data_IF_939233323393
#
_entry.id   IF_939233323393
#
_cell.length_a   1.000
_cell.length_b   1.000
_cell.length_c   1.000
_cell.angle_alpha   90.00
_cell.angle_beta   90.00
_cell.angle_gamma   90.00
#
_symmetry.space_group_name_H-M   'P 1'
#
loop_
_entity.id
_entity.type
_entity.pdbx_description
1 polymer ?
#
# COMPACT_ATOMS: atom_id res chain seq x y z
N UNK A 1 -16.14 -53.77 -15.73
CA UNK A 1 -16.97 -52.41 -15.76
C UNK A 1 -15.76 -51.43 -14.88
N UNK A 2 -15.18 -50.83 -15.92
CA UNK A 2 -14.05 -49.50 -15.80
C UNK A 2 -14.82 -48.30 -15.55
N UNK A 3 -14.83 -47.99 -14.93
CA UNK A 3 -14.77 -46.27 -14.48
C UNK A 3 -14.04 -45.40 -15.26
N UNK A 4 -14.53 -44.98 -15.92
CA UNK A 4 -13.97 -43.66 -17.13
C UNK A 4 -12.84 -42.62 -16.26
N UNK A 5 -12.08 -42.74 -15.88
CA UNK A 5 -11.26 -41.04 -15.47
C UNK A 5 -11.85 -40.29 -16.34
N UNK A 6 -12.53 -39.16 -15.65
CA UNK A 6 -12.46 -37.77 -16.49
C UNK A 6 -11.40 -37.03 -16.29
N UNK A 7 -10.22 -37.01 -17.22
CA UNK A 7 -9.79 -36.02 -17.44
C UNK A 7 -9.93 -34.49 -17.61
N UNK A 8 -9.61 -33.65 -16.73
CA UNK A 8 -10.19 -32.24 -17.38
C UNK A 8 -9.34 -31.72 -18.46
N UNK A 9 -10.90 -31.28 -19.68
CA UNK A 9 -10.10 -30.70 -20.70
C UNK A 9 -9.32 -29.76 -20.31
N UNK A 10 -8.06 -29.57 -20.96
CA UNK A 10 -7.10 -28.32 -20.90
C UNK A 10 -7.73 -27.45 -21.30
N UNK A 11 -7.52 -26.42 -20.63
CA UNK A 11 -8.13 -24.67 -20.71
C UNK A 11 -7.70 -24.55 -22.64
N UNK A 12 -9.01 -24.16 -23.69
CA UNK A 12 -8.42 -23.43 -24.69
C UNK A 12 -7.39 -22.41 -24.69
N UNK A 13 -6.12 -22.89 -25.35
CA UNK A 13 -5.38 -21.96 -25.85
C UNK A 13 -5.65 -20.52 -25.86
N UNK A 14 -6.61 -20.18 -26.53
CA UNK A 14 -7.17 -18.80 -27.00
C UNK A 14 -8.10 -18.48 -25.61
N UNK A 15 -8.42 -18.85 -24.41
CA UNK A 15 -8.71 -18.91 -23.34
C UNK A 15 -7.78 -18.07 -22.17
N UNK A 16 -6.73 -18.99 -22.45
CA UNK A 16 -5.41 -18.80 -21.78
C UNK A 16 -4.81 -17.66 -22.35
N UNK A 17 -4.57 -17.48 -23.58
CA UNK A 17 -4.10 -16.32 -24.23
C UNK A 17 -5.22 -14.65 -24.25
N UNK A 18 -6.20 -15.02 -24.09
CA UNK A 18 -7.03 -13.90 -23.80
C UNK A 18 -6.74 -13.10 -22.22
N UNK A 19 -7.01 -14.49 -21.23
CA UNK A 19 -6.50 -13.13 -19.50
C UNK A 19 -5.19 -13.19 -19.84
N UNK A 20 -4.19 -13.68 -20.43
CA UNK A 20 -3.12 -13.20 -20.08
C UNK A 20 -2.82 -12.05 -21.26
N UNK A 21 -3.47 -11.44 -21.96
CA UNK A 21 -3.45 -10.44 -22.75
C UNK A 21 -4.48 -9.36 -21.52
N UNK A 22 -5.32 -9.84 -21.09
CA UNK A 22 -6.39 -8.45 -20.06
C UNK A 22 -5.07 -8.08 -19.18
N UNK A 23 -4.40 -9.11 -18.36
CA UNK A 23 -3.51 -9.04 -17.50
C UNK A 23 -2.30 -8.31 -17.58
N UNK A 24 -1.59 -8.29 -19.35
CA UNK A 24 -0.95 -7.55 -19.69
C UNK A 24 -1.11 -5.90 -20.15
N UNK A 25 -2.46 -6.21 -20.37
CA UNK A 25 -3.28 -4.98 -20.68
C UNK A 25 -3.60 -3.89 -19.56
N UNK A 26 -4.25 -4.76 -18.71
CA UNK A 26 -3.98 -3.80 -16.90
C UNK A 26 -2.92 -3.30 -16.57
N UNK A 27 -1.80 -4.05 -16.43
CA UNK A 27 -0.61 -3.98 -16.08
C UNK A 27 0.41 -2.74 -17.29
N UNK A 28 -0.01 -3.08 -18.53
CA UNK A 28 0.39 -1.43 -18.77
C UNK A 28 -0.68 -0.04 -18.49
N UNK A 29 -1.43 -0.33 -18.76
CA UNK A 29 -2.82 0.50 -18.06
C UNK A 29 -1.65 1.31 -16.52
N UNK A 30 -2.03 -0.03 -15.79
CA UNK A 30 -1.06 0.54 -14.46
C UNK A 30 0.06 1.51 -14.81
N UNK A 31 1.02 0.62 -15.44
CA UNK A 31 2.27 1.79 -15.67
C UNK A 31 1.70 3.36 -16.40
N UNK A 32 0.83 2.75 -17.24
CA UNK A 32 1.12 4.61 -17.81
C UNK A 32 0.56 5.64 -17.28
N UNK A 33 -0.54 5.34 -16.19
CA UNK A 33 -1.52 5.56 -15.55
C UNK A 33 -0.77 6.43 -14.03
N UNK A 34 0.56 5.34 -13.74
CA UNK A 34 1.20 5.64 -12.69
C UNK A 34 2.31 6.58 -13.16
N UNK A 35 2.68 6.53 -14.33
CA UNK A 35 3.52 7.66 -15.32
C UNK A 35 3.03 8.66 -15.18
N UNK A 36 1.71 9.08 -15.15
CA UNK A 36 1.32 10.34 -15.70
C UNK A 36 0.70 10.76 -14.42
N UNK A 37 0.09 10.03 -13.10
CA UNK A 37 0.53 10.58 -11.64
C UNK A 37 1.85 11.19 -11.32
N UNK A 38 3.10 10.17 -11.89
CA UNK A 38 4.32 11.14 -11.44
C UNK A 38 4.79 11.92 -12.11
N UNK A 39 4.41 12.31 -13.32
CA UNK A 39 4.50 13.21 -14.26
C UNK A 39 3.92 14.69 -13.39
N UNK A 40 2.69 14.23 -13.44
CA UNK A 40 1.53 15.07 -12.52
C UNK A 40 2.13 15.69 -11.36
N UNK A 41 2.41 14.88 -10.45
CA UNK A 41 2.97 15.36 -9.36
C UNK A 41 4.06 16.35 -9.59
N UNK A 42 5.21 15.55 -10.17
CA UNK A 42 6.29 16.55 -10.50
C UNK A 42 6.26 17.92 -11.23
N UNK A 43 5.47 18.28 -11.46
CA UNK A 43 4.75 19.33 -12.55
C UNK A 43 4.21 20.23 -11.54
N UNK A 44 3.30 19.74 -10.42
CA UNK A 44 2.84 20.52 -9.71
C UNK A 44 3.44 20.80 -8.12
N UNK A 45 4.13 19.99 -7.70
CA UNK A 45 5.57 20.37 -7.01
C UNK A 45 6.70 21.25 -7.60
N UNK A 46 6.93 20.89 -9.11
CA UNK A 46 8.05 21.87 -9.78
C UNK A 46 7.48 23.32 -9.52
N UNK A 47 6.27 23.44 -9.58
CA UNK A 47 5.76 24.62 -9.76
C UNK A 47 6.28 25.29 -8.27
N UNK A 48 6.23 24.80 -6.97
CA UNK A 48 6.49 24.99 -5.65
C UNK A 48 7.61 25.72 -5.52
N UNK A 49 8.78 24.90 -6.61
CA UNK A 49 9.94 25.36 -6.46
C UNK A 49 10.30 26.64 -7.35
N UNK A 50 9.29 26.94 -7.74
CA UNK A 50 9.31 28.08 -8.68
C UNK A 50 9.00 29.45 -8.30
N UNK A 51 7.64 29.49 -7.23
CA UNK A 51 6.92 30.32 -6.94
C UNK A 51 6.82 30.13 -5.65
N UNK A 52 7.30 29.07 -4.76
CA UNK A 52 7.26 28.76 -3.07
C UNK A 52 8.53 29.09 -2.50
N UNK A 53 7.96 29.63 -1.09
CA UNK A 53 9.64 29.99 -0.44
C UNK A 53 10.08 28.43 0.55
N UNK A 54 9.80 27.73 0.05
CA UNK A 54 10.25 26.50 0.81
C UNK A 54 10.53 25.22 -0.63
N UNK A 55 11.82 24.12 -0.05
CA UNK A 55 11.84 22.89 -0.91
C UNK A 55 10.62 21.84 -0.84
N UNK A 56 9.54 22.11 -1.50
CA UNK A 56 7.99 21.38 -1.12
C UNK A 56 8.11 19.67 -1.52
N UNK A 57 8.71 20.09 -3.06
CA UNK A 57 9.04 18.05 -3.59
C UNK A 57 9.87 17.58 -2.48
N UNK A 58 10.92 18.07 -2.31
CA UNK A 58 12.06 17.34 -1.43
C UNK A 58 11.14 16.64 0.26
N UNK A 59 10.65 18.12 0.47
CA UNK A 59 9.59 17.85 1.98
C UNK A 59 8.40 16.85 1.64
N UNK A 60 7.81 16.85 0.64
CA UNK A 60 6.83 16.18 0.38
C UNK A 60 7.85 14.61 -0.08
N UNK A 61 8.60 14.29 -0.87
CA UNK A 61 8.58 13.09 -1.25
C UNK A 61 9.56 12.05 0.12
N UNK A 62 10.00 13.27 1.03
CA UNK A 62 10.69 13.01 2.20
C UNK A 62 9.34 12.08 3.38
N UNK A 63 8.40 12.87 3.63
CA UNK A 63 7.29 12.67 4.29
C UNK A 63 6.89 11.18 3.16
N UNK A 64 6.32 11.12 2.15
CA UNK A 64 5.99 9.55 1.38
C UNK A 64 6.96 8.60 1.53
N UNK A 65 8.20 8.59 1.71
CA UNK A 65 8.68 7.54 1.80
C UNK A 65 8.36 6.53 3.03
N UNK A 66 8.49 7.17 3.91
CA UNK A 66 7.95 6.33 5.34
C UNK A 66 6.70 4.89 5.03
N UNK A 67 5.81 5.54 4.69
CA UNK A 67 4.70 5.08 4.45
C UNK A 67 5.14 3.90 3.03
N UNK A 68 5.29 4.11 1.96
CA UNK A 68 5.99 3.61 1.08
C UNK A 68 6.83 2.18 1.39
N UNK A 69 7.97 2.73 2.23
CA UNK A 69 8.84 2.09 3.22
C UNK A 69 8.14 0.88 3.87
N UNK A 70 7.00 0.82 4.37
CA UNK A 70 6.35 0.47 5.07
C UNK A 70 5.40 -0.92 4.41
N UNK A 71 4.96 0.03 3.11
CA UNK A 71 3.79 -1.01 1.94
C UNK A 71 5.15 -1.72 1.77
N UNK A 72 6.05 -1.87 0.91
CA UNK A 72 6.91 -2.82 0.58
C UNK A 72 7.37 -3.94 1.30
N UNK A 73 7.04 -3.14 2.65
CA UNK A 73 7.98 -4.24 3.61
C UNK A 73 6.69 -5.42 3.69
N UNK A 74 5.40 -5.40 4.32
CA UNK A 74 4.37 -5.65 4.20
C UNK A 74 3.81 -6.18 2.90
N UNK A 75 3.76 -6.17 2.06
CA UNK A 75 3.58 -7.09 0.75
C UNK A 75 4.48 -7.68 0.39
N UNK A 76 6.26 -7.19 -0.22
CA UNK A 76 7.43 -7.44 -0.34
C UNK A 76 7.46 -9.02 0.36
N UNK A 77 7.53 -8.28 1.77
CA UNK A 77 7.82 -9.66 2.80
C UNK A 77 6.55 -10.46 3.11
N UNK A 78 5.80 -9.64 4.43
CA UNK A 78 5.06 -10.11 5.26
C UNK A 78 3.89 -11.31 4.16
N UNK A 79 3.20 -10.42 3.44
CA UNK A 79 1.71 -10.93 2.74
C UNK A 79 1.80 -11.81 1.68
N UNK A 80 3.29 -11.81 1.12
CA UNK A 80 3.82 -12.60 -0.48
C UNK A 80 4.24 -13.84 -0.30
N UNK A 81 4.90 -13.47 0.90
CA UNK A 81 5.92 -14.73 1.51
C UNK A 81 5.10 -16.10 2.54
N UNK A 82 4.31 -14.93 3.32
CA UNK A 82 3.97 -16.01 4.32
C UNK A 82 2.29 -15.88 4.24
N UNK A 83 1.43 -14.71 4.33
CA UNK A 83 0.59 -14.78 4.49
C UNK A 83 -0.27 -15.62 3.22
N UNK A 84 0.02 -15.47 2.11
CA UNK A 84 -1.11 -16.19 1.05
C UNK A 84 -0.47 -17.98 1.23
N UNK A 85 0.66 -18.06 1.58
CA UNK A 85 1.04 -19.56 0.98
C UNK A 85 0.28 -20.43 2.64
N UNK A 86 0.56 -19.79 3.85
CA UNK A 86 -0.56 -20.25 5.05
C UNK A 86 -1.95 -20.00 4.41
N UNK A 87 -2.55 -19.06 3.76
CA UNK A 87 -3.87 -19.08 3.57
C UNK A 87 -4.47 -20.17 2.67
N UNK A 88 -3.51 -20.20 1.17
CA UNK A 88 -4.17 -21.01 0.38
C UNK A 88 -3.69 -22.89 0.68
N UNK A 89 -2.56 -22.93 2.17
CA UNK A 89 -2.79 -24.06 2.58
C UNK A 89 -4.61 -24.50 3.33
N UNK A 90 -4.48 -23.68 4.06
CA UNK A 90 -5.50 -23.77 4.83
C UNK A 90 -6.80 -23.88 4.05
N UNK A 91 -7.54 -23.21 2.76
CA UNK A 91 -7.97 -23.17 1.92
C UNK A 91 -8.15 -24.65 1.42
N UNK A 92 -7.36 -24.96 1.17
CA UNK A 92 -6.58 -26.49 0.61
C UNK A 92 -7.30 -27.98 1.64
N UNK A 93 -6.38 -27.42 2.88
CA UNK A 93 -6.29 -28.53 3.50
C UNK A 93 -7.26 -28.75 4.84
N UNK A 94 -8.33 -27.35 4.85
CA UNK A 94 -9.31 -27.15 5.84
C UNK A 94 -10.56 -26.74 5.38
N UNK A 95 -11.61 -26.42 6.74
CA UNK A 95 -12.88 -25.62 5.93
C UNK A 95 -12.62 -24.73 4.85
N UNK A 96 -13.45 -24.24 4.43
CA UNK A 96 -13.87 -22.88 4.38
C UNK A 96 -13.81 -21.80 5.51
N UNK A 97 -14.97 -22.11 6.82
CA UNK A 97 -14.80 -21.07 7.36
C UNK A 97 -13.35 -20.98 8.21
N UNK A 98 -12.75 -21.80 8.23
CA UNK A 98 -11.16 -22.33 9.06
C UNK A 98 -10.56 -20.75 8.14
N UNK A 99 -10.24 -21.22 6.82
CA UNK A 99 -9.99 -20.49 5.92
C UNK A 99 -10.28 -19.04 6.72
N UNK A 100 -11.62 -18.94 6.56
CA UNK A 100 -11.87 -17.35 6.55
C UNK A 100 -11.51 -17.04 8.07
N UNK A 101 -11.49 -17.79 9.14
CA UNK A 101 -11.75 -17.48 10.00
C UNK A 101 -9.75 -16.58 10.55
N UNK A 102 -8.94 -17.63 9.90
CA UNK A 102 -7.34 -17.31 10.03
C UNK A 102 -7.12 -15.96 9.01
N UNK A 103 -8.05 -15.81 8.24
CA UNK A 103 -7.91 -14.52 7.16
C UNK A 103 -8.29 -13.40 8.17
N UNK A 104 -9.78 -13.55 8.84
CA UNK A 104 -9.82 -12.70 9.53
C UNK A 104 -9.58 -12.60 10.91
N UNK A 105 -8.64 -13.21 12.05
CA UNK A 105 -7.55 -13.08 12.48
C UNK A 105 -6.38 -12.26 12.35
N UNK A 106 -5.86 -12.77 10.86
CA UNK A 106 -4.70 -11.97 10.36
C UNK A 106 -4.96 -10.63 10.22
N UNK A 107 -6.15 -10.08 9.39
CA UNK A 107 -6.22 -9.33 9.01
C UNK A 107 -6.48 -7.93 10.28
N UNK A 108 -7.17 -8.60 11.34
CA UNK A 108 -7.95 -8.19 12.53
C UNK A 108 -6.03 -7.93 13.34
N UNK A 109 -5.43 -8.59 13.35
CA UNK A 109 -4.10 -8.42 13.99
C UNK A 109 -3.11 -7.31 13.24
N UNK A 110 -3.67 -7.32 11.99
CA UNK A 110 -2.30 -6.62 10.84
C UNK A 110 -3.09 -5.01 11.18
N UNK A 111 -4.51 -5.08 10.70
CA UNK A 111 -5.18 -3.81 11.45
C UNK A 111 -4.91 -3.08 12.86
N UNK A 112 -4.52 -3.95 13.74
CA UNK A 112 -3.86 -3.39 15.12
C UNK A 112 -2.49 -2.69 15.35
N UNK A 113 -1.96 -3.55 14.13
CA UNK A 113 -0.54 -2.97 14.17
C UNK A 113 -0.18 -2.13 13.47
N UNK A 114 -1.22 -1.96 12.81
CA UNK A 114 -0.41 -0.81 11.11
C UNK A 114 -1.02 0.43 11.98
N UNK A 115 -2.21 -0.11 13.09
CA UNK A 115 -3.21 1.30 13.47
C UNK A 115 -2.14 1.91 14.64
N UNK A 116 -1.88 0.83 15.76
CA UNK A 116 -0.64 1.27 16.43
C UNK A 116 0.61 2.14 15.97
N UNK A 117 0.95 1.39 14.66
CA UNK A 117 2.11 2.22 13.86
C UNK A 117 1.76 3.74 13.16
N UNK A 118 0.49 3.89 13.22
CA UNK A 118 0.02 5.04 12.47
C UNK A 118 -0.16 5.85 13.59
N UNK A 119 -0.74 5.58 14.92
CA UNK A 119 -1.08 6.29 15.65
C UNK A 119 0.74 7.36 16.69
N UNK A 120 1.18 5.75 16.71
CA UNK A 120 2.56 6.42 16.56
C UNK A 120 3.32 7.63 16.01
N UNK A 121 3.50 6.98 14.53
CA UNK A 121 3.97 8.22 13.22
C UNK A 121 3.06 9.47 13.50
N UNK A 122 1.96 9.53 13.75
CA UNK A 122 1.27 10.90 13.88
C UNK A 122 1.81 11.48 15.31
N UNK A 123 1.81 11.20 16.06
CA UNK A 123 2.91 11.63 17.55
C UNK A 123 4.02 11.98 17.25
N UNK A 124 4.73 10.83 16.90
CA UNK A 124 6.03 11.13 16.60
C UNK A 124 6.65 11.33 15.57
N UNK A 125 5.62 12.09 14.43
CA UNK A 125 6.18 12.60 13.48
C UNK A 125 7.26 13.75 13.59
N UNK A 126 6.92 14.50 14.07
CA UNK A 126 8.35 15.51 14.42
C UNK A 126 9.69 14.93 14.87
N UNK A 127 9.76 13.89 16.15
CA UNK A 127 11.34 13.29 15.95
C UNK A 127 11.72 12.20 14.54
N UNK A 128 10.49 11.51 14.14
CA UNK A 128 10.94 10.60 12.98
C UNK A 128 11.67 11.45 11.62
N UNK A 129 10.90 12.90 11.38
CA UNK A 129 11.02 13.44 10.36
C UNK A 129 13.04 14.22 11.01
N UNK A 130 12.92 14.41 12.15
CA UNK A 130 14.26 14.80 12.66
C UNK A 130 15.31 13.78 12.91
N UNK A 131 14.80 12.30 12.93
CA UNK A 131 15.75 11.33 12.27
C UNK A 131 16.41 10.78 11.41
N UNK A 132 14.97 11.13 10.25
CA UNK A 132 14.81 11.07 8.29
C UNK A 132 16.22 11.85 8.01
N UNK A 133 16.20 13.42 8.93
CA UNK A 133 16.93 13.97 8.07
C UNK A 133 18.41 13.89 8.92
N UNK A 134 18.68 13.37 10.12
CA UNK A 134 20.41 13.15 10.61
C UNK A 134 20.73 12.36 10.19
N UNK A 135 20.15 10.60 9.94
CA UNK A 135 20.36 10.01 9.59
C UNK A 135 20.73 9.33 7.95
N UNK A 136 19.65 10.33 7.55
CA UNK A 136 19.64 9.90 5.69
C UNK A 136 20.55 10.65 4.85
N UNK A 137 20.51 10.05 3.61
CA UNK A 137 20.94 10.74 2.41
C UNK A 137 20.38 12.56 2.53
N UNK A 138 19.74 13.19 3.24
CA UNK A 138 18.87 14.50 2.84
C UNK A 138 19.90 15.40 4.27
N UNK A 139 21.23 15.17 4.29
CA UNK A 139 21.82 15.65 5.26
C UNK A 139 22.12 17.08 4.41
N UNK A 140 21.85 18.33 4.17
CA UNK A 140 22.24 19.46 4.30
C UNK A 140 22.20 20.56 5.01
N UNK A 141 22.73 20.44 5.72
CA UNK A 141 23.45 21.86 6.84
C UNK A 141 22.09 23.80 6.93
N UNK A 142 21.22 23.45 6.30
CA UNK A 142 20.52 24.94 6.88
C UNK A 142 19.45 25.34 7.52
N UNK A 143 19.31 26.42 7.37
CA UNK A 143 18.15 27.16 8.44
C UNK A 143 17.25 27.00 8.27
N UNK A 144 16.63 26.72 6.76
CA UNK A 144 15.73 26.12 5.59
C UNK A 144 15.24 24.48 6.39
N UNK A 145 16.41 24.07 7.26
CA UNK A 145 16.02 22.77 7.38
C UNK A 145 14.51 22.81 8.72
N UNK A 146 14.63 23.87 9.62
CA UNK A 146 13.49 23.61 10.64
C UNK A 146 11.94 24.02 9.85
N UNK A 147 11.66 24.53 9.19
CA UNK A 147 10.51 24.77 7.86
C UNK A 147 10.12 24.03 7.99
N UNK A 148 10.99 23.37 6.32
CA UNK A 148 11.16 21.87 5.74
C UNK A 148 10.82 20.92 7.17
N UNK A 149 11.47 20.87 8.42
CA UNK A 149 10.88 19.48 9.14
C UNK A 149 9.60 19.63 9.40
N UNK A 150 9.12 20.91 9.65
CA UNK A 150 7.44 21.00 10.24
C UNK A 150 6.62 21.06 9.07
N UNK A 151 7.27 21.18 7.87
CA UNK A 151 6.03 21.27 6.64
C UNK A 151 5.97 19.47 6.36
N UNK A 152 7.39 18.46 6.65
CA UNK A 152 7.72 17.57 6.27
C UNK A 152 6.57 16.84 7.46
N UNK A 153 6.71 16.98 8.62
CA UNK A 153 5.96 16.66 9.62
C UNK A 153 4.34 16.87 9.49
N UNK A 154 3.95 18.12 8.93
CA UNK A 154 2.85 18.30 8.41
C UNK A 154 2.63 17.42 7.67
N UNK A 155 2.91 16.78 6.19
CA UNK A 155 2.48 15.78 5.55
C UNK A 155 2.67 14.56 5.78
N UNK A 156 3.57 14.24 6.85
CA UNK A 156 4.06 12.74 7.60
C UNK A 156 3.16 12.40 8.20
N UNK A 157 1.93 13.00 8.86
CA UNK A 157 0.96 13.29 9.50
C UNK A 157 -0.73 12.52 8.77
N UNK A 158 -0.32 13.10 7.23
CA UNK A 158 -1.31 12.92 6.28
C UNK A 158 -1.77 11.22 5.63
N UNK A 159 0.35 11.20 5.51
CA UNK A 159 0.77 10.15 4.87
C UNK A 159 0.56 8.57 5.54
N UNK A 160 1.06 9.00 6.98
CA UNK A 160 1.21 7.32 8.03
C UNK A 160 -0.03 6.65 8.30
N UNK A 161 -1.35 7.60 8.09
CA UNK A 161 -2.51 6.87 7.84
C UNK A 161 -2.65 5.44 6.61
N UNK A 162 -2.04 6.38 5.22
CA UNK A 162 -1.64 5.20 4.31
C UNK A 162 -1.33 3.77 4.83
N UNK A 163 -0.48 3.77 5.32
CA UNK A 163 -0.14 2.20 6.04
C UNK A 163 -1.19 0.97 6.29
N UNK A 164 -2.22 2.15 6.73
CA UNK A 164 -3.39 1.03 6.81
C UNK A 164 -3.99 0.25 5.68
N UNK A 165 -4.04 1.10 5.14
CA UNK A 165 -5.01 1.11 3.87
C UNK A 165 -3.95 -0.04 2.84
N UNK A 166 -2.45 0.06 2.70
CA UNK A 166 -1.40 -0.13 2.15
C UNK A 166 -1.71 -1.39 2.69
N UNK A 167 -1.60 -1.79 3.86
CA UNK A 167 -1.54 -3.11 4.48
C UNK A 167 -2.56 -3.95 4.10
N UNK A 168 -3.84 -3.06 4.50
CA UNK A 168 -5.16 -3.69 3.35
C UNK A 168 -5.62 -4.14 2.24
N UNK A 169 -4.62 -3.24 1.28
CA UNK A 169 -4.61 -3.53 -0.09
C UNK A 169 -3.69 -5.16 -0.43
N UNK A 170 -2.65 -5.14 0.19
CA UNK A 170 -1.69 -6.16 0.75
C UNK A 170 -2.96 -7.09 0.82
N UNK A 171 -3.61 -7.34 1.94
CA UNK A 171 -4.24 -8.38 2.55
C UNK A 171 -5.27 -8.97 1.58
N UNK A 172 -6.01 -7.94 0.95
CA UNK A 172 -7.20 -8.08 0.18
C UNK A 172 -6.78 -8.85 -1.31
N UNK A 173 -5.37 -8.09 -1.71
CA UNK A 173 -4.68 -8.72 -2.99
C UNK A 173 -4.41 -9.95 -2.54
N UNK A 174 -3.91 -10.70 -1.72
CA UNK A 174 -3.11 -11.87 -1.39
C UNK A 174 -4.54 -12.56 -1.80
N UNK A 175 -5.38 -12.26 -1.06
CA UNK A 175 -6.67 -13.03 -0.38
C UNK A 175 -7.80 -13.39 -2.02
N UNK A 176 -7.60 -12.52 -2.80
CA UNK A 176 -8.42 -12.68 -4.55
C UNK A 176 -7.34 -13.19 -4.87
N UNK A 177 -5.78 -12.95 -4.93
CA UNK A 177 -4.94 -14.09 -5.71
C UNK A 177 -5.12 -15.13 -5.06
N UNK A 178 -5.14 -15.73 -4.11
CA UNK A 178 -4.98 -17.04 -3.63
C UNK A 178 -6.86 -17.93 -4.07
N UNK A 179 -7.58 -16.99 -4.40
CA UNK A 179 -8.85 -17.53 -5.21
C UNK A 179 -8.93 -17.64 -6.87
N UNK A 180 -7.45 -17.04 -7.46
CA UNK A 180 -7.15 -16.73 -8.85
C UNK A 180 -7.58 -15.54 -9.12
N UNK A 181 -8.47 -14.80 -8.47
CA UNK A 181 -8.78 -13.20 -9.11
C UNK A 181 -7.74 -12.59 -9.31
N UNK A 182 -7.33 -12.48 -10.24
CA UNK A 182 -5.86 -11.50 -10.42
C UNK A 182 -6.46 -10.03 -10.77
N UNK A 183 -7.14 -10.11 -11.35
CA UNK A 183 -8.02 -8.50 -12.21
C UNK A 183 -7.90 -7.59 -11.07
N UNK A 184 -8.81 -7.91 -9.85
CA UNK A 184 -9.17 -6.57 -8.38
C UNK A 184 -7.71 -6.17 -8.25
N UNK A 185 -6.68 -6.85 -8.16
CA UNK A 185 -5.33 -6.37 -7.00
C UNK A 185 -4.89 -5.85 -8.33
N UNK A 186 -4.78 -6.04 -9.69
CA UNK A 186 -3.90 -5.62 -10.80
C UNK A 186 -4.58 -4.29 -11.14
N UNK A 187 -5.75 -3.79 -10.71
CA UNK A 187 -6.38 -2.74 -11.19
C UNK A 187 -6.26 -1.60 -10.07
N UNK A 188 -5.99 -2.13 -8.51
CA UNK A 188 -5.86 -1.10 -7.60
C UNK A 188 -4.82 -0.28 -7.71
N UNK A 189 -4.03 0.12 -8.07
CA UNK A 189 -3.01 0.74 -8.43
C UNK A 189 -3.68 1.71 -9.25
N UNK A 190 -4.26 1.65 -9.71
CA UNK A 190 -5.13 2.47 -11.25
C UNK A 190 -6.45 3.76 -10.50
N UNK A 191 -6.81 3.21 -9.50
CA UNK A 191 -7.64 3.96 -8.58
C UNK A 191 -6.66 5.15 -7.87
N UNK A 192 -5.76 4.48 -7.37
CA UNK A 192 -4.90 5.86 -6.89
C UNK A 192 -4.22 6.34 -7.46
N UNK A 193 -4.00 6.47 -8.95
CA UNK A 193 -3.29 6.89 -9.64
C UNK A 193 -4.75 8.11 -10.32
N UNK A 194 -5.92 7.60 -10.51
CA UNK A 194 -6.78 8.85 -11.11
C UNK A 194 -7.27 9.48 -9.92
N UNK A 195 -7.39 9.26 -9.23
CA UNK A 195 -7.23 9.79 -7.56
C UNK A 195 -6.00 11.10 -7.72
N UNK A 196 -5.28 10.55 -7.24
CA UNK A 196 -4.12 11.59 -7.38
C UNK A 196 -3.69 12.43 -8.59
N UNK A 197 -4.36 11.85 -10.23
CA UNK A 197 -4.26 12.85 -11.15
C UNK A 197 -5.49 13.69 -10.89
N UNK A 198 -6.57 13.42 -10.42
CA UNK A 198 -7.77 14.23 -9.89
C UNK A 198 -6.97 15.44 -9.27
N UNK A 199 -5.97 15.19 -7.85
CA UNK A 199 -5.46 16.20 -7.23
C UNK A 199 -4.71 17.30 -7.89
N UNK A 200 -3.89 16.65 -8.49
CA UNK A 200 -3.03 17.45 -9.03
C UNK A 200 -4.03 18.15 -9.97
N UNK A 201 -4.73 18.02 -10.87
CA UNK A 201 -5.74 19.02 -11.66
C UNK A 201 -6.45 19.96 -10.80
N UNK A 202 -6.95 19.22 -9.64
CA UNK A 202 -7.75 20.10 -8.63
C UNK A 202 -6.41 21.22 -7.57
N UNK A 203 -5.60 21.28 -7.35
CA UNK A 203 -3.98 22.07 -6.79
C UNK A 203 -3.57 23.32 -7.93
N UNK A 204 -3.86 22.38 -9.34
CA UNK A 204 -3.89 23.21 -10.57
C UNK A 204 -4.81 24.61 -10.58
N UNK A 205 -5.85 23.95 -10.47
CA UNK A 205 -6.89 25.21 -10.55
C UNK A 205 -6.94 25.89 -9.12
N UNK A 206 -6.45 25.78 -8.52
CA UNK A 206 -6.43 26.20 -6.72
C UNK A 206 -6.25 27.44 -7.01
N UNK A 207 -6.60 28.46 -6.45
CA UNK A 207 -6.37 29.80 -6.10
C UNK A 207 -5.21 30.26 -4.86
N UNK A 208 -4.33 31.49 -5.13
CA UNK A 208 -3.58 32.07 -4.70
C UNK A 208 -2.01 30.88 -4.41
N UNK A 209 -1.34 31.58 -3.45
CA UNK A 209 0.15 31.07 -3.50
C UNK A 209 0.24 29.29 -3.57
N UNK A 210 0.95 28.62 -4.39
CA UNK A 210 1.36 27.16 -4.33
C UNK A 210 1.78 26.54 -3.70
N UNK A 211 2.28 27.29 -2.52
CA UNK A 211 2.86 26.65 -1.13
C UNK A 211 1.90 26.98 -0.36
N UNK A 212 0.75 27.41 -0.06
CA UNK A 212 0.29 28.16 0.97
C UNK A 212 -0.84 27.22 1.57
N UNK A 213 -0.99 26.30 3.02
CA UNK A 213 -1.37 25.85 3.82
C UNK A 213 -2.77 24.96 2.60
N UNK A 214 -3.47 25.17 2.05
CA UNK A 214 -4.56 25.17 0.85
C UNK A 214 -4.05 24.05 0.43
N UNK A 215 -3.04 24.50 -0.51
CA UNK A 215 -2.24 23.80 -1.27
C UNK A 215 -1.55 22.25 -0.72
N UNK A 216 -1.37 22.80 0.54
CA UNK A 216 -0.65 21.49 0.96
C UNK A 216 -1.45 20.55 1.43
N UNK A 217 -2.62 20.74 1.97
CA UNK A 217 -3.58 20.17 2.66
C UNK A 217 -4.11 19.32 1.08
N UNK A 218 -4.48 20.07 0.21
CA UNK A 218 -5.29 19.41 -1.01
C UNK A 218 -4.15 17.90 -1.53
N UNK A 219 -2.32 18.49 -1.29
CA UNK A 219 -1.75 17.29 -2.21
C UNK A 219 -1.61 16.18 -0.81
N UNK A 220 -1.58 16.67 -0.11
CA UNK A 220 -1.67 15.79 1.48
C UNK A 220 -2.53 14.57 1.43
N UNK A 221 -3.99 15.25 1.93
CA UNK A 221 -5.55 14.56 1.63
C UNK A 221 -5.31 13.69 -0.31
N UNK A 222 -4.94 14.08 -0.92
CA UNK A 222 -5.20 13.51 -1.85
C UNK A 222 -4.69 12.57 -2.42
N UNK A 223 -3.83 12.12 -2.16
CA UNK A 223 -2.54 11.73 -2.09
C UNK A 223 -3.03 10.19 -1.33
N UNK A 224 -3.45 10.67 0.12
CA UNK A 224 -3.90 9.41 1.18
C UNK A 224 -5.11 9.34 0.56
N UNK A 225 -5.99 9.81 0.03
CA UNK A 225 -7.16 9.36 -0.58
C UNK A 225 -6.88 8.34 -1.33
N UNK A 226 -5.96 8.77 -2.60
CA UNK A 226 -6.10 7.55 -3.38
C UNK A 226 -5.37 6.44 -2.79
N UNK A 227 -4.59 6.16 -1.75
CA UNK A 227 -4.11 4.79 -1.31
C UNK A 227 -5.60 4.26 -0.91
N UNK A 228 -6.36 5.39 0.05
CA UNK A 228 -7.55 4.60 0.42
C UNK A 228 -8.28 4.27 -0.95
N UNK A 229 -8.24 4.94 -1.94
CA UNK A 229 -8.99 4.17 -2.87
C UNK A 229 -8.57 2.93 -3.83
N UNK A 230 -7.13 2.74 -3.41
CA UNK A 230 -6.34 1.45 -4.37
C UNK A 230 -7.05 0.30 -3.20
N UNK A 231 -7.23 0.47 -1.87
CA UNK A 231 -7.38 -0.54 -1.06
C UNK A 231 -8.94 -1.02 -1.32
N UNK A 232 -9.83 0.22 -1.33
CA UNK A 232 -11.65 0.01 -1.59
C UNK A 232 -12.25 -0.37 -2.93
N UNK A 233 -10.87 -0.32 -4.00
CA UNK A 233 -11.48 -0.92 -4.97
C UNK A 233 -11.54 -2.49 -5.41
N UNK A 234 -10.74 -2.97 -4.34
CA UNK A 234 -10.90 -4.63 -4.03
C UNK A 234 -11.88 -5.02 -3.39
N UNK A 235 -12.48 -4.03 -2.63
CA UNK A 235 -13.30 -4.49 -1.62
C UNK A 235 -14.42 -5.39 -1.91
N UNK A 236 -15.57 -5.00 -3.30
CA UNK A 236 -16.32 -5.43 -4.08
C UNK A 236 -15.77 -6.63 -4.70
N UNK A 237 -14.64 -7.10 -5.24
CA UNK A 237 -14.41 -8.14 -5.67
C UNK A 237 -13.68 -9.29 -4.74
N UNK A 238 -13.56 -8.79 -3.40
CA UNK A 238 -13.62 -9.71 -2.18
C UNK A 238 -14.71 -10.36 -1.48
N UNK A 239 -15.99 -9.45 -1.42
CA UNK A 239 -17.21 -9.81 -1.21
C UNK A 239 -17.83 -10.54 -2.35
N UNK A 240 -17.74 -10.40 -3.19
CA UNK A 240 -18.44 -11.49 -4.38
C UNK A 240 -17.49 -12.62 -3.92
N UNK A 241 -16.44 -12.98 -3.23
CA UNK A 241 -16.15 -14.64 -3.54
C UNK A 241 -16.42 -14.86 -1.82
N UNK A 242 -17.56 -14.47 -1.05
CA UNK A 242 -18.48 -14.73 0.11
C UNK A 242 -17.52 -14.59 1.31
N UNK A 243 -16.65 -13.76 2.09
CA UNK A 243 -16.26 -13.41 2.65
C UNK A 243 -16.48 -13.80 3.89
N UNK A 244 -16.32 -14.24 4.87
CA UNK A 244 -16.80 -15.00 6.07
C UNK A 244 -16.02 -13.73 7.20
N UNK A 245 -15.83 -12.26 7.57
CA UNK A 245 -15.27 -11.62 8.24
C UNK A 245 -15.72 -12.06 9.52
N UNK A 246 -15.05 -12.24 10.65
CA UNK A 246 -15.03 -12.49 12.16
C UNK A 246 -13.96 -11.48 12.62
N UNK A 247 -14.73 -10.67 13.84
CA UNK A 247 -13.56 -9.96 14.46
C UNK A 247 -12.97 -10.65 15.68
N UNK A 248 -12.11 -11.51 15.65
CA UNK A 248 -11.09 -12.08 15.95
C UNK A 248 -9.82 -11.82 16.00
N UNK A 249 -9.64 -12.01 17.32
CA UNK A 249 -7.65 -11.78 17.85
C UNK A 249 -7.56 -13.50 18.65
N UNK A 250 -7.01 -14.13 17.83
CA UNK A 250 -6.73 -15.44 18.08
C UNK A 250 -4.80 -15.58 17.93
N UNK A 251 -4.01 -14.83 18.85
CA UNK A 251 -2.65 -14.97 18.96
C UNK A 251 -1.89 -16.15 18.70
N UNK A 252 -2.61 -17.22 19.10
CA UNK A 252 -2.13 -18.72 19.43
C UNK A 252 -2.77 -19.21 18.68
N UNK A 253 -3.37 -19.23 17.67
CA UNK A 253 -4.22 -20.01 16.34
C UNK A 253 -2.52 -20.36 15.36
N UNK A 254 -2.47 -21.65 15.69
CA UNK A 254 -1.34 -22.10 14.51
C UNK A 254 -0.94 -21.52 13.39
N UNK A 255 -1.82 -21.47 12.48
CA UNK A 255 -1.24 -20.17 11.31
C UNK A 255 -0.46 -19.00 11.63
N UNK A 256 -1.23 -18.27 12.82
CA UNK A 256 -0.91 -16.64 12.77
C UNK A 256 0.14 -16.97 14.13
N UNK A 257 0.46 -18.07 14.80
CA UNK A 257 2.33 -18.30 15.36
C UNK A 257 3.00 -19.06 13.89
N UNK A 258 2.91 -19.35 13.20
CA UNK A 258 3.67 -19.69 12.06
C UNK A 258 3.58 -18.67 11.40
N UNK A 259 2.85 -17.42 10.73
CA UNK A 259 3.38 -16.49 9.89
C UNK A 259 4.36 -15.44 11.01
N UNK A 260 4.06 -15.68 12.72
CA UNK A 260 4.76 -14.34 13.14
C UNK A 260 6.29 -14.94 13.60
N UNK A 261 6.32 -16.29 13.46
CA UNK A 261 7.42 -16.54 13.70
C UNK A 261 8.53 -16.52 12.89
N UNK A 262 7.77 -16.30 11.17
CA UNK A 262 8.77 -16.33 9.90
C UNK A 262 8.79 -14.83 9.95
N UNK A 263 7.59 -13.87 10.30
CA UNK A 263 7.70 -12.57 10.22
C UNK A 263 9.09 -11.84 10.61
N UNK A 264 9.03 -11.99 11.97
CA UNK A 264 9.90 -11.87 12.69
C UNK A 264 11.61 -11.20 12.21
N UNK A 265 12.26 -12.81 11.91
CA UNK A 265 13.67 -12.56 11.08
C UNK A 265 13.71 -12.00 9.96
N UNK A 266 12.08 -12.32 9.11
CA UNK A 266 12.12 -11.35 7.56
C UNK A 266 11.90 -9.63 8.18
N UNK A 267 11.32 -9.18 8.91
CA UNK A 267 11.57 -8.04 9.15
C UNK A 267 12.59 -7.35 9.67
N UNK A 268 13.05 -7.82 10.44
CA UNK A 268 14.54 -7.92 11.05
C UNK A 268 15.76 -7.81 9.85
N UNK A 269 15.60 -8.45 8.69
CA UNK A 269 16.29 -8.84 8.00
C UNK A 269 15.93 -7.64 6.83
N UNK A 270 15.00 -7.13 6.71
CA UNK A 270 14.43 -6.09 6.32
C UNK A 270 14.99 -4.57 6.39
N UNK A 271 14.72 -4.57 8.00
CA UNK A 271 15.16 -3.20 8.11
C UNK A 271 16.79 -2.83 8.56
N UNK A 272 17.18 -4.30 8.84
CA UNK A 272 18.73 -4.16 8.78
C UNK A 272 19.37 -3.80 7.02
N UNK A 273 18.88 -3.95 6.22
CA UNK A 273 18.89 -3.57 4.23
C UNK A 273 18.25 -2.47 4.42
N UNK A 274 17.13 -1.50 5.08
CA UNK A 274 16.69 -0.19 5.27
C UNK A 274 17.79 0.45 5.38
N UNK A 275 18.36 0.22 6.76
CA UNK A 275 19.58 0.94 7.31
C UNK A 275 20.91 0.85 6.72
N UNK A 276 21.22 -0.17 5.78
CA UNK A 276 22.22 -0.15 5.10
C UNK A 276 22.28 0.43 4.08
N UNK A 277 21.66 1.06 3.31
CA UNK A 277 21.90 2.22 2.29
C UNK A 277 21.38 3.47 2.30
#
# INVERSE_FOLDING_TARGET
MSEGLVTPLPDEPSTFARNAAVMALGTAISRITGFLRYAGLAYVLGLTLRYGKTNLPSTYNLANSMPNMIFDLVMGGVIASLFIPVFVEYLSTRSREEAWYVASAVTNLALIILSAFTVLGIIMSPLLIRLMTAFGSYSSGDMATQLVREEAAFFLRFFVPQIIFYGLSAIFGGLLNAHRHFTAPAFAPIANNLVVIGTVIAFHFLPGARDNRLHMVVLATGTTLGVVAQALVQLPALLRLGVRYTPVLDLWHPAIRKIGRLAVPLLGYILLWQVGT
#
